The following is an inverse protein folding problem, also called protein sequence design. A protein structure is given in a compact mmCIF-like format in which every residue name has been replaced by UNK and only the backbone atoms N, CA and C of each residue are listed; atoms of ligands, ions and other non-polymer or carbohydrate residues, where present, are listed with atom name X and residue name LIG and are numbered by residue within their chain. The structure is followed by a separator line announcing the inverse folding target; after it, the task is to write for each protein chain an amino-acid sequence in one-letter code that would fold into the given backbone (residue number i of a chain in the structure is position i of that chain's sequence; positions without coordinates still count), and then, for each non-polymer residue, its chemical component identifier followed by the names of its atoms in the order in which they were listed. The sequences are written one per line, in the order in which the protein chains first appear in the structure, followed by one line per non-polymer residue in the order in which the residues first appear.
data_IF_962674599453
#
_entry.id   IF_962674599453
#
_cell.length_a   1.000
_cell.length_b   1.000
_cell.length_c   1.000
_cell.angle_alpha   90.00
_cell.angle_beta   90.00
_cell.angle_gamma   90.00
#
_symmetry.space_group_name_H-M   'P 1'
#
loop_
_entity.id
_entity.type
_entity.pdbx_description
1 polymer ?
#
# COMPACT_ATOMS: atom_id res chain seq x y z
N UNK A 1 -4.51 -15.08 -7.51
CA UNK A 1 -4.91 -13.77 -6.88
C UNK A 1 -5.31 -12.75 -8.16
N UNK A 2 -6.14 -11.89 -8.31
CA UNK A 2 -6.36 -11.23 -9.68
C UNK A 2 -5.70 -10.38 -9.19
N UNK A 3 -5.10 -9.47 -10.34
CA UNK A 3 -4.37 -7.95 -9.77
C UNK A 3 -5.17 -6.62 -8.97
N UNK A 4 -4.47 -6.04 -8.01
CA UNK A 4 -5.55 -4.93 -7.35
C UNK A 4 -7.09 -5.77 -6.76
N UNK A 5 -7.12 -7.11 -6.38
CA UNK A 5 -8.36 -7.84 -5.67
C UNK A 5 -7.71 -7.96 -4.35
N UNK A 6 -7.33 -7.31 -3.22
CA UNK A 6 -7.39 -7.79 -1.88
C UNK A 6 -8.58 -8.94 -1.37
N UNK A 7 -8.50 -9.72 -1.29
CA UNK A 7 -9.96 -10.51 -0.66
C UNK A 7 -9.85 -10.01 1.15
N UNK A 8 -10.66 -9.77 1.99
CA UNK A 8 -10.52 -10.05 3.43
C UNK A 8 -10.42 -11.20 3.73
N UNK A 9 -9.93 -11.65 4.98
CA UNK A 9 -9.44 -12.55 5.41
C UNK A 9 -8.51 -13.97 5.14
N UNK A 10 -7.70 -14.10 3.82
CA UNK A 10 -7.29 -14.81 3.06
C UNK A 10 -5.84 -14.43 2.96
N UNK A 11 -5.27 -13.39 3.50
CA UNK A 11 -3.54 -13.22 3.37
C UNK A 11 -3.30 -12.02 4.72
N UNK A 12 -2.17 -12.88 5.25
CA UNK A 12 -1.56 -12.22 6.52
C UNK A 12 -0.66 -10.59 5.98
N UNK A 13 -0.75 -9.66 6.72
CA UNK A 13 0.16 -8.66 6.26
C UNK A 13 2.00 -9.19 6.56
N UNK A 14 2.91 -8.83 6.18
CA UNK A 14 4.27 -8.98 6.24
C UNK A 14 4.76 -8.93 7.34
N UNK A 15 5.50 -9.34 8.39
CA UNK A 15 6.27 -8.83 9.67
C UNK A 15 6.97 -7.57 9.63
N UNK A 16 7.34 -7.32 8.30
CA UNK A 16 8.20 -5.84 8.64
C UNK A 16 7.11 -4.71 7.96
N UNK A 17 5.82 -4.79 7.84
CA UNK A 17 4.60 -3.71 7.52
C UNK A 17 4.10 -4.07 8.61
N UNK A 18 4.19 -4.98 9.73
CA UNK A 18 2.94 -4.86 10.72
C UNK A 18 3.51 -3.65 11.51
N UNK A 19 2.85 -3.17 12.44
CA UNK A 19 2.90 -1.76 13.16
C UNK A 19 3.30 -2.00 14.61
N UNK A 20 4.21 -1.03 14.94
CA UNK A 20 4.69 -1.52 15.94
C UNK A 20 3.50 -1.66 17.19
N UNK A 21 3.90 -2.09 18.21
CA UNK A 21 3.27 -2.45 19.96
C UNK A 21 2.14 -0.69 20.08
N UNK A 22 2.64 0.02 20.10
CA UNK A 22 2.16 1.45 20.26
C UNK A 22 1.97 2.47 18.81
N UNK A 23 0.75 2.68 18.64
CA UNK A 23 0.84 4.04 17.62
C UNK A 23 0.18 4.92 18.30
N UNK A 24 1.19 6.15 17.79
CA UNK A 24 0.79 7.30 18.45
C UNK A 24 0.31 8.03 17.06
N UNK A 25 -0.96 8.82 17.54
CA UNK A 25 -2.09 9.58 16.48
C UNK A 25 -0.90 10.65 14.93
N UNK A 26 0.30 11.19 15.86
CA UNK A 26 1.38 11.94 15.34
C UNK A 26 1.94 11.06 14.75
N UNK A 27 2.35 9.87 14.99
CA UNK A 27 3.53 8.66 13.40
C UNK A 27 2.49 8.50 12.88
N UNK A 28 0.98 8.38 12.93
CA UNK A 28 0.22 8.14 11.30
C UNK A 28 -0.21 9.30 10.65
N UNK A 29 0.15 11.07 11.27
CA UNK A 29 -0.20 11.77 10.46
C UNK A 29 1.39 12.36 9.65
N UNK A 30 2.68 11.67 10.47
CA UNK A 30 3.91 11.75 9.70
C UNK A 30 4.44 10.60 8.57
N UNK A 31 3.34 9.43 8.72
CA UNK A 31 3.75 8.40 7.69
C UNK A 31 2.81 8.91 6.69
N UNK A 32 1.35 9.81 6.57
CA UNK A 32 0.51 10.03 5.98
C UNK A 32 1.23 11.07 4.86
N UNK A 33 2.17 11.79 5.79
CA UNK A 33 3.01 13.17 4.74
C UNK A 33 4.17 12.39 4.05
N UNK A 34 4.97 11.33 4.44
CA UNK A 34 5.69 10.56 3.78
C UNK A 34 5.26 10.19 2.25
N UNK A 35 4.25 9.39 2.77
CA UNK A 35 3.69 8.85 1.79
C UNK A 35 2.74 9.71 0.71
N UNK A 36 2.51 10.87 0.83
CA UNK A 36 2.14 11.49 -0.19
C UNK A 36 3.51 12.08 -1.04
N UNK A 37 4.17 12.34 -0.53
CA UNK A 37 6.06 12.69 -0.75
C UNK A 37 6.37 11.50 -1.44
N UNK A 38 6.07 10.18 -0.93
CA UNK A 38 6.52 9.31 -2.06
C UNK A 38 5.85 9.20 -3.02
N UNK A 39 4.63 9.49 -3.77
CA UNK A 39 3.56 9.56 -4.45
C UNK A 39 4.27 10.17 -5.69
N UNK A 40 4.92 11.26 -5.40
CA UNK A 40 5.34 12.56 -6.32
C UNK A 40 6.33 12.03 -6.80
N UNK A 41 7.46 11.47 -6.27
CA UNK A 41 8.55 10.85 -6.78
C UNK A 41 8.51 9.49 -7.60
N UNK A 42 7.81 9.05 -6.98
CA UNK A 42 7.29 7.87 -8.28
C UNK A 42 6.95 8.22 -9.86
N UNK A 43 6.46 9.77 -10.25
CA UNK A 43 6.46 10.17 -11.74
C UNK A 43 7.64 10.21 -11.94
N UNK A 44 8.50 10.20 -11.24
CA UNK A 44 9.71 10.64 -12.00
C UNK A 44 10.80 9.46 -11.91
N UNK A 45 10.80 8.15 -11.80
CA UNK A 45 11.09 7.49 -11.97
C UNK A 45 11.06 6.44 -13.43
N UNK A 46 12.38 6.03 -13.34
CA UNK A 46 12.71 5.43 -14.76
C UNK A 46 10.97 4.24 -15.18
N UNK A 47 10.88 4.58 -16.51
CA UNK A 47 9.71 3.91 -16.67
C UNK A 47 9.67 1.95 -16.83
N UNK A 48 10.44 1.14 -16.27
CA UNK A 48 10.43 0.07 -15.81
C UNK A 48 11.33 0.18 -14.28
N UNK A 49 11.28 0.73 -13.55
CA UNK A 49 11.77 0.41 -11.66
C UNK A 49 10.46 0.21 -11.70
N UNK A 50 10.55 -0.69 -10.52
CA UNK A 50 9.54 -2.03 -10.22
C UNK A 50 9.65 -2.38 -8.34
N UNK A 51 8.76 -2.95 -7.99
CA UNK A 51 9.21 -3.46 -6.81
C UNK A 51 8.04 -4.97 -6.93
N UNK A 52 8.92 -5.90 -6.01
CA UNK A 52 8.48 -7.33 -6.13
C UNK A 52 7.55 -7.45 -5.48
N UNK A 53 6.11 -7.54 -5.84
CA UNK A 53 5.23 -8.29 -4.82
C UNK A 53 4.47 -9.40 -4.61
N UNK A 54 4.81 -9.99 -3.55
CA UNK A 54 5.04 -11.45 -3.64
C UNK A 54 3.57 -12.37 -3.87
N UNK A 55 3.06 -11.54 -3.99
CA UNK A 55 1.48 -12.11 -4.84
C UNK A 55 0.99 -11.72 -6.19
N UNK A 56 1.96 -10.49 -6.89
CA UNK A 56 1.85 -10.04 -7.77
C UNK A 56 3.19 -9.51 -9.19
N UNK A 57 4.12 -10.51 -8.65
CA UNK A 57 5.13 -10.38 -9.26
C UNK A 57 6.06 -8.27 -9.31
N UNK A 58 6.73 -8.41 -9.99
CA UNK A 58 7.06 -6.48 -10.43
C UNK A 58 5.78 -6.23 -10.83
N UNK A 59 5.54 -5.02 -9.86
CA UNK A 59 4.71 -3.87 -10.20
C UNK A 59 5.26 -2.58 -10.39
N UNK A 60 5.67 -2.43 -11.68
CA UNK A 60 6.20 -0.94 -12.18
C UNK A 60 5.44 0.49 -11.94
N UNK A 61 6.03 1.24 -12.72
CA UNK A 61 5.53 2.62 -12.44
C UNK A 61 4.09 2.35 -13.24
N UNK A 62 3.85 2.19 -14.22
CA UNK A 62 2.93 2.18 -15.52
C UNK A 62 1.17 1.19 -13.67
N UNK A 63 2.03 0.26 -13.51
CA UNK A 63 1.03 -0.58 -12.34
C UNK A 63 0.71 0.09 -11.10
N UNK A 64 1.69 0.72 -10.79
CA UNK A 64 2.09 1.12 -9.21
C UNK A 64 0.32 2.14 -8.59
N UNK A 65 0.01 2.99 -9.28
CA UNK A 65 -0.97 4.30 -8.79
C UNK A 65 -2.25 3.64 -8.71
N UNK A 66 -2.22 2.28 -9.85
CA UNK A 66 -3.50 1.50 -9.74
C UNK A 66 -3.56 0.41 -8.73
N UNK A 67 -2.43 -0.19 -8.37
CA UNK A 67 -2.33 -0.79 -7.34
C UNK A 67 -2.63 -0.33 -6.03
N UNK A 68 -1.91 1.15 -6.15
CA UNK A 68 -1.71 1.97 -4.81
C UNK A 68 -3.41 2.00 -4.49
N UNK A 69 -4.46 2.77 -5.20
CA UNK A 69 -5.82 2.77 -5.42
C UNK A 69 -6.45 1.76 -4.91
N UNK A 70 -6.42 0.76 -5.28
CA UNK A 70 -6.77 -0.24 -4.89
C UNK A 70 -6.97 -1.31 -3.57
N UNK A 71 -5.29 -0.77 -3.13
CA UNK A 71 -4.69 -1.42 -1.89
C UNK A 71 -5.65 -0.24 -0.92
N UNK A 72 -5.63 0.92 -0.79
CA UNK A 72 -6.05 1.73 -0.12
C UNK A 72 -7.32 2.22 -0.09
N UNK A 73 -8.33 1.22 -1.00
CA UNK A 73 -9.55 1.55 -1.03
C UNK A 73 -10.16 0.07 -0.08
N UNK A 74 -9.07 -0.73 -0.40
CA UNK A 74 -9.22 -1.96 0.34
C UNK A 74 -9.25 -1.74 1.83
N UNK A 75 -8.42 -1.44 2.49
CA UNK A 75 -7.97 -0.37 3.72
C UNK A 75 -9.14 0.49 4.50
N UNK A 76 -9.21 1.09 3.51
CA UNK A 76 -10.77 1.89 3.91
C UNK A 76 -12.16 1.39 4.01
N UNK A 77 -12.08 0.26 3.49
CA UNK A 77 -13.41 -0.61 3.65
C UNK A 77 -13.39 -1.31 5.11
N UNK A 78 -11.91 -2.00 5.35
CA UNK A 78 -11.74 -2.86 6.59
C UNK A 78 -12.18 -1.42 7.67
N UNK A 79 -11.58 -0.33 7.47
CA UNK A 79 -11.56 0.59 8.67
C UNK A 79 -13.57 1.51 8.96
N UNK A 80 -13.99 1.38 7.72
CA UNK A 80 -15.60 1.79 7.59
C UNK A 80 -16.34 0.21 8.31
N UNK A 81 -15.61 -0.90 8.20
CA UNK A 81 -16.11 -1.97 8.74
C UNK A 81 -16.11 -2.18 10.04
N UNK A 82 -15.05 -1.70 10.71
CA UNK A 82 -14.86 -1.93 12.30
C UNK A 82 -15.41 -0.93 13.06
N UNK A 83 -15.41 0.53 12.32
CA UNK A 83 -15.96 1.32 13.01
C UNK A 83 -17.32 1.55 13.13
#
# INVERSE_FOLDING_TARGET
MKFNYFPRGKVKAPKHVKPPEVVLKADIIKQLITSKEHITVIINLYKDAYFVHPIFGNVNTLRVFSFLNAHTNHHLKIIKAIM
#
